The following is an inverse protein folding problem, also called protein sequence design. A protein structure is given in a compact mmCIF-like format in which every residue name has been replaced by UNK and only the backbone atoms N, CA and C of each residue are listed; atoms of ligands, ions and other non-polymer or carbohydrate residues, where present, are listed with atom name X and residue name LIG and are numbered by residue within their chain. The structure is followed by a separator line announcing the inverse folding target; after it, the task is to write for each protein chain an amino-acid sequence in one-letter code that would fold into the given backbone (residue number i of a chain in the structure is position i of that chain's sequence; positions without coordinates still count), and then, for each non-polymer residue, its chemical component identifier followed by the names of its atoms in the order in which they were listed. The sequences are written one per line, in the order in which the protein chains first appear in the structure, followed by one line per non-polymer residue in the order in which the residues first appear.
data_IF_040602284817
#
_entry.id   IF_040602284817
#
_cell.length_a   1.000
_cell.length_b   1.000
_cell.length_c   1.000
_cell.angle_alpha   90.00
_cell.angle_beta   90.00
_cell.angle_gamma   90.00
#
_symmetry.space_group_name_H-M   'P 1'
#
loop_
_entity.id
_entity.type
_entity.pdbx_description
1 polymer ?
#
# COMPACT_ATOMS: atom_id res chain seq x y z
N UNK A 1 -26.56 -32.24 -52.72
CA UNK A 1 -26.02 -31.66 -53.71
C UNK A 1 -25.51 -30.19 -53.30
N UNK A 2 -24.71 -29.71 -53.25
CA UNK A 2 -23.40 -29.96 -54.34
C UNK A 2 -22.18 -30.10 -53.91
N UNK A 3 -20.80 -31.12 -54.51
CA UNK A 3 -19.89 -31.36 -54.86
C UNK A 3 -18.85 -30.17 -54.44
N UNK A 4 -17.85 -30.33 -53.33
CA UNK A 4 -16.36 -29.49 -53.44
C UNK A 4 -15.61 -30.24 -53.52
N UNK A 5 -14.69 -30.56 -54.47
CA UNK A 5 -13.07 -30.69 -54.32
C UNK A 5 -12.50 -30.41 -55.95
N UNK A 6 -11.90 -29.62 -55.36
CA UNK A 6 -10.79 -29.47 -56.51
C UNK A 6 -9.54 -29.06 -55.38
N UNK A 7 -8.62 -30.21 -55.87
CA UNK A 7 -7.14 -30.51 -55.89
C UNK A 7 -6.43 -29.55 -56.15
N UNK A 8 -5.14 -29.13 -55.49
CA UNK A 8 -4.12 -28.84 -56.46
C UNK A 8 -3.34 -29.02 -55.12
N UNK A 9 -1.76 -29.98 -56.00
CA UNK A 9 -0.73 -30.19 -55.18
C UNK A 9 0.93 -29.13 -54.79
N UNK A 10 1.26 -29.13 -53.88
CA UNK A 10 2.82 -29.00 -54.31
C UNK A 10 3.27 -27.69 -53.36
N UNK A 11 3.81 -27.75 -52.53
CA UNK A 11 5.50 -27.38 -52.33
C UNK A 11 6.33 -28.17 -51.72
N UNK A 12 7.21 -28.19 -51.60
CA UNK A 12 8.83 -29.35 -50.64
C UNK A 12 9.11 -28.17 -49.65
N UNK A 13 8.79 -28.44 -48.40
CA UNK A 13 9.41 -27.93 -47.40
C UNK A 13 10.64 -28.47 -47.08
N UNK A 14 11.80 -27.79 -47.54
CA UNK A 14 13.06 -28.42 -47.18
C UNK A 14 13.32 -27.89 -45.73
N UNK A 15 12.93 -28.65 -44.36
CA UNK A 15 13.47 -28.48 -42.92
C UNK A 15 14.93 -28.35 -43.05
N UNK A 16 15.09 -27.31 -42.73
CA UNK A 16 16.36 -27.28 -41.87
C UNK A 16 16.46 -26.89 -40.15
N UNK A 17 17.23 -28.17 -39.86
CA UNK A 17 17.41 -28.56 -38.67
C UNK A 17 18.73 -27.69 -37.46
N UNK A 18 17.76 -26.73 -37.30
CA UNK A 18 18.57 -25.53 -36.19
C UNK A 18 19.11 -26.51 -35.02
N UNK A 19 20.04 -26.70 -35.00
CA UNK A 19 20.76 -27.21 -33.49
C UNK A 19 20.54 -26.07 -32.72
N UNK A 20 20.26 -26.43 -31.12
CA UNK A 20 20.02 -25.38 -30.56
C UNK A 20 21.26 -25.92 -29.57
N UNK A 21 22.42 -25.06 -29.46
CA UNK A 21 23.86 -25.54 -28.37
C UNK A 21 22.90 -24.93 -26.99
N UNK A 22 22.67 -25.70 -25.99
CA UNK A 22 22.35 -25.64 -24.80
C UNK A 22 23.35 -25.36 -23.86
N UNK A 23 23.91 -24.40 -24.00
CA UNK A 23 24.85 -23.78 -22.60
C UNK A 23 24.42 -23.59 -21.39
N UNK A 24 24.67 -24.84 -20.97
CA UNK A 24 24.43 -25.02 -19.39
C UNK A 24 25.19 -24.26 -18.52
N UNK A 25 24.88 -22.60 -18.23
CA UNK A 25 25.72 -21.70 -17.57
C UNK A 25 25.27 -22.58 -16.15
N UNK A 26 26.29 -23.37 -15.26
CA UNK A 26 26.27 -23.78 -14.19
C UNK A 26 26.35 -22.03 -13.13
N UNK A 27 25.18 -21.40 -13.19
CA UNK A 27 25.21 -20.33 -11.90
C UNK A 27 25.80 -20.88 -10.65
N UNK A 28 27.39 -20.21 -10.54
CA UNK A 28 27.81 -20.55 -8.77
C UNK A 28 27.15 -19.80 -8.35
N UNK A 29 26.63 -20.71 -6.92
CA UNK A 29 25.69 -20.19 -5.96
C UNK A 29 26.79 -19.02 -5.70
N UNK A 30 26.15 -17.47 -5.35
CA UNK A 30 26.41 -16.36 -5.24
C UNK A 30 26.94 -16.41 -4.02
N UNK A 31 27.89 -16.34 -3.49
CA UNK A 31 28.30 -16.81 -1.63
C UNK A 31 27.58 -14.38 -1.59
N UNK A 32 27.01 -14.54 -0.21
CA UNK A 32 26.48 -13.83 1.05
C UNK A 32 27.93 -12.72 0.50
N UNK A 33 27.89 -11.27 0.49
CA UNK A 33 28.90 -10.44 0.42
C UNK A 33 29.03 -9.97 2.42
N UNK A 34 30.30 -9.46 2.34
CA UNK A 34 30.66 -8.93 3.02
C UNK A 34 30.32 -7.39 3.64
N UNK A 35 29.68 -7.12 4.13
CA UNK A 35 29.26 -5.66 4.42
C UNK A 35 29.59 -5.13 5.31
N UNK A 36 30.64 -4.44 5.73
CA UNK A 36 30.62 -3.64 7.50
C UNK A 36 30.93 -5.06 8.32
N UNK A 37 30.24 -5.32 9.34
CA UNK A 37 29.88 -6.50 10.36
C UNK A 37 29.37 -7.33 9.89
N UNK A 38 28.32 -7.77 9.14
CA UNK A 38 27.60 -8.68 9.11
C UNK A 38 27.80 -8.95 7.42
N UNK A 39 27.29 -10.49 7.01
CA UNK A 39 27.34 -10.76 5.21
C UNK A 39 25.59 -10.45 5.15
N UNK A 40 25.28 -9.89 3.47
CA UNK A 40 24.16 -9.66 2.97
C UNK A 40 23.97 -10.25 1.75
N UNK A 41 23.35 -11.73 1.94
CA UNK A 41 23.19 -12.21 0.78
C UNK A 41 21.38 -12.45 0.10
N UNK A 42 21.35 -13.48 -0.85
CA UNK A 42 20.53 -13.48 -1.40
C UNK A 42 19.37 -12.27 -2.00
N UNK A 43 18.36 -13.18 -1.44
CA UNK A 43 17.32 -11.72 -2.05
C UNK A 43 16.95 -10.21 -1.36
N UNK A 44 17.54 -10.36 -0.13
CA UNK A 44 18.22 -9.07 0.50
C UNK A 44 18.98 -8.69 0.23
N UNK A 45 20.51 -9.38 -0.55
CA UNK A 45 21.26 -8.37 -0.71
C UNK A 45 20.77 -7.60 -2.72
N UNK A 46 20.16 -8.41 -3.48
CA UNK A 46 19.64 -8.01 -4.39
C UNK A 46 18.32 -6.75 -4.17
N UNK A 47 17.71 -6.56 -3.09
CA UNK A 47 17.18 -5.41 -2.74
C UNK A 47 17.75 -4.63 -1.99
N UNK A 48 18.79 -4.45 -1.19
CA UNK A 48 19.78 -3.95 -0.59
C UNK A 48 20.56 -2.93 -1.99
N UNK A 49 21.06 -4.05 -2.94
CA UNK A 49 22.03 -3.34 -4.08
C UNK A 49 20.49 -2.18 -5.21
N UNK A 50 19.15 -2.60 -4.90
CA UNK A 50 18.64 -2.13 -5.55
C UNK A 50 17.93 -0.41 -5.02
N UNK A 51 17.81 -0.99 -3.86
CA UNK A 51 17.88 -0.12 -3.33
C UNK A 51 18.79 1.27 -2.37
N UNK A 52 19.76 0.87 -3.40
CA UNK A 52 21.31 1.99 -3.45
C UNK A 52 21.95 1.58 -2.43
N UNK A 53 22.01 0.76 -1.68
CA UNK A 53 23.35 -0.01 -1.16
C UNK A 53 23.57 0.64 0.42
N UNK A 54 24.74 0.48 0.46
CA UNK A 54 25.78 1.34 1.68
C UNK A 54 25.09 2.98 1.81
N UNK A 55 24.94 3.44 0.45
CA UNK A 55 24.83 5.01 0.51
C UNK A 55 23.60 5.41 1.31
N UNK A 56 22.67 4.91 0.55
CA UNK A 56 20.96 4.54 1.44
C UNK A 56 20.57 4.03 2.63
N UNK A 57 21.33 2.67 3.20
CA UNK A 57 20.69 2.27 4.30
C UNK A 57 22.07 2.02 5.36
N UNK A 58 22.92 2.06 4.80
CA UNK A 58 24.45 2.20 5.56
C UNK A 58 24.44 0.54 6.20
N UNK A 59 26.05 -0.10 6.67
CA UNK A 59 26.02 -1.32 6.91
C UNK A 59 24.56 -2.06 8.05
N UNK A 60 25.20 -3.59 7.49
CA UNK A 60 23.73 -4.36 8.26
C UNK A 60 24.62 -3.86 9.69
N UNK A 61 23.28 -4.35 10.86
CA UNK A 61 23.37 -4.17 12.36
C UNK A 61 23.19 -5.30 13.04
N UNK A 62 22.55 -6.15 12.20
CA UNK A 62 22.12 -7.67 12.74
C UNK A 62 22.85 -8.70 11.20
N UNK A 63 23.02 -9.97 11.62
CA UNK A 63 22.95 -10.96 10.53
C UNK A 63 21.71 -11.24 9.80
N UNK A 64 21.27 -11.61 8.87
CA UNK A 64 20.29 -12.30 8.50
C UNK A 64 19.57 -12.63 9.26
N UNK A 65 18.06 -12.57 9.71
CA UNK A 65 17.67 -13.40 11.05
C UNK A 65 16.20 -13.84 10.14
N UNK A 66 15.48 -14.64 11.10
CA UNK A 66 13.93 -15.50 10.84
C UNK A 66 13.47 -14.26 11.13
N UNK A 67 12.30 -13.92 9.98
CA UNK A 67 10.59 -13.70 10.42
C UNK A 67 9.99 -14.43 10.28
N UNK A 68 8.74 -13.80 10.75
CA UNK A 68 7.42 -15.09 11.17
C UNK A 68 6.71 -15.15 9.73
N UNK A 69 6.11 -16.63 9.54
CA UNK A 69 5.86 -17.06 8.21
C UNK A 69 6.78 -17.24 7.59
N UNK A 70 8.04 -17.57 7.55
CA UNK A 70 8.96 -18.49 6.65
C UNK A 70 9.78 -16.80 6.31
N UNK A 71 9.70 -15.82 6.77
CA UNK A 71 10.39 -14.99 6.71
C UNK A 71 11.84 -14.65 7.13
N UNK A 72 13.05 -13.71 6.49
CA UNK A 72 14.07 -13.29 6.26
C UNK A 72 13.99 -11.70 6.55
N UNK A 73 14.89 -11.45 7.52
CA UNK A 73 15.27 -9.87 8.12
C UNK A 73 16.23 -9.21 7.92
N UNK A 74 16.63 -8.49 7.57
CA UNK A 74 18.24 -8.19 8.53
C UNK A 74 17.65 -6.46 8.41
N UNK A 75 18.50 -5.92 9.69
CA UNK A 75 18.36 -4.48 9.96
C UNK A 75 19.93 -3.81 9.09
N UNK A 76 19.82 -2.40 9.33
CA UNK A 76 20.85 -1.65 8.37
C UNK A 76 20.74 -0.63 9.61
N UNK A 77 21.79 0.54 9.45
CA UNK A 77 22.12 1.79 10.61
C UNK A 77 21.68 2.74 10.19
N UNK A 78 20.60 2.65 9.12
CA UNK A 78 19.90 4.41 8.82
C UNK A 78 18.38 3.95 8.95
N UNK A 79 18.31 3.17 9.77
CA UNK A 79 17.06 3.02 10.72
C UNK A 79 16.30 2.85 9.27
N UNK A 80 16.84 1.74 8.81
CA UNK A 80 16.39 0.47 7.14
C UNK A 80 16.50 -0.87 7.98
N UNK A 81 15.54 -1.81 6.73
CA UNK A 81 15.78 -2.46 7.19
C UNK A 81 15.50 -3.08 6.34
N UNK A 82 15.43 -4.91 5.45
CA UNK A 82 14.54 -5.38 4.36
C UNK A 82 14.30 -6.75 5.34
N UNK A 83 12.78 -6.99 4.35
CA UNK A 83 11.91 -8.04 4.84
C UNK A 83 12.03 -8.73 3.63
N UNK A 84 11.88 -9.98 3.37
CA UNK A 84 11.36 -10.87 2.21
C UNK A 84 10.57 -11.51 3.02
N UNK A 85 9.60 -12.33 2.25
CA UNK A 85 9.12 -13.87 1.89
C UNK A 85 8.81 -14.29 0.70
N UNK A 86 8.53 -15.01 0.52
CA UNK A 86 8.21 -16.23 -0.96
C UNK A 86 7.15 -15.49 -1.08
N UNK A 87 5.94 -15.01 -0.41
CA UNK A 87 4.84 -14.32 -1.62
C UNK A 87 5.05 -13.33 -2.32
N UNK A 88 6.18 -12.13 -1.42
CA UNK A 88 6.07 -11.17 -1.46
C UNK A 88 8.12 -10.09 -2.79
N UNK A 89 8.55 -11.25 -2.29
CA UNK A 89 9.78 -10.93 -2.19
C UNK A 89 10.16 -9.89 -1.04
N UNK A 90 11.96 -9.30 -1.15
CA UNK A 90 12.55 -8.17 -0.62
C UNK A 90 12.00 -7.29 -0.42
N UNK A 91 11.96 -6.13 0.15
CA UNK A 91 11.20 -4.79 0.48
C UNK A 91 11.83 -3.86 1.20
N UNK A 92 12.40 -2.81 0.70
CA UNK A 92 13.18 -2.32 2.01
C UNK A 92 11.96 -1.17 2.32
N UNK A 93 11.95 -1.34 3.73
CA UNK A 93 11.55 -0.43 4.59
C UNK A 93 12.31 0.11 5.85
N UNK A 94 11.80 1.56 6.31
CA UNK A 94 12.73 2.55 7.06
C UNK A 94 11.91 3.70 7.65
N UNK A 95 12.77 4.50 8.27
CA UNK A 95 12.22 5.24 8.90
C UNK A 95 10.69 5.67 10.01
N UNK A 96 10.35 6.25 9.88
CA UNK A 96 8.98 6.38 10.44
C UNK A 96 7.84 5.18 10.33
N UNK A 97 8.04 5.04 8.75
CA UNK A 97 7.06 3.95 8.47
C UNK A 97 7.68 2.53 8.89
N UNK A 98 8.68 2.57 8.71
CA UNK A 98 9.69 0.93 9.73
C UNK A 98 8.60 1.05 11.18
N UNK A 99 9.27 2.08 12.10
CA UNK A 99 8.92 2.29 13.56
C UNK A 99 7.04 1.77 13.75
N UNK A 100 6.20 2.40 12.96
CA UNK A 100 5.10 2.14 12.93
C UNK A 100 4.44 0.82 12.46
N UNK A 101 5.49 0.13 11.23
CA UNK A 101 4.72 -1.58 10.90
C UNK A 101 5.09 -1.90 12.05
N UNK A 102 6.51 -2.26 12.73
CA UNK A 102 6.93 -2.62 13.84
C UNK A 102 5.75 -2.76 14.61
N UNK A 103 5.76 -1.12 15.50
CA UNK A 103 4.75 -0.92 16.60
C UNK A 103 3.14 -1.45 16.22
N UNK A 104 2.83 -1.74 14.83
CA UNK A 104 1.12 -2.46 15.11
C UNK A 104 1.86 -4.57 14.59
N UNK A 105 2.82 -5.20 15.33
CA UNK A 105 3.25 -6.19 15.25
C UNK A 105 4.03 -6.50 14.27
N UNK A 106 4.51 -5.82 12.86
CA UNK A 106 5.21 -5.99 12.02
C UNK A 106 4.86 -7.57 11.09
N UNK A 107 5.26 -8.05 10.62
CA UNK A 107 4.73 -9.38 9.85
C UNK A 107 3.98 -10.03 10.59
N UNK A 108 4.01 -10.07 11.84
CA UNK A 108 2.67 -10.73 12.60
C UNK A 108 1.27 -10.19 12.49
N UNK A 109 1.66 -8.60 12.19
CA UNK A 109 0.45 -7.66 12.36
C UNK A 109 -0.62 -8.22 11.20
N UNK A 110 -1.59 -7.00 11.33
CA UNK A 110 -2.72 -6.93 10.23
C UNK A 110 -2.13 -6.97 8.88
N UNK A 111 -0.93 -6.15 9.24
CA UNK A 111 -0.38 -5.49 7.44
C UNK A 111 0.22 -6.48 6.84
N UNK A 112 1.12 -7.39 7.71
CA UNK A 112 1.89 -8.65 6.89
C UNK A 112 2.74 -8.15 6.33
N UNK A 113 3.98 -8.78 5.62
CA UNK A 113 4.60 -7.97 4.68
C UNK A 113 4.70 -6.89 4.22
N UNK A 114 5.48 -5.97 3.82
CA UNK A 114 5.62 -5.27 2.83
C UNK A 114 5.71 -5.19 1.28
N UNK A 115 5.14 -5.08 0.64
CA UNK A 115 4.88 -4.96 -1.28
C UNK A 115 5.52 -4.36 -1.78
N UNK A 116 5.88 -2.80 -1.14
CA UNK A 116 6.56 -1.91 -2.14
C UNK A 116 7.69 -1.33 -0.95
N UNK A 117 8.75 -0.43 -1.75
CA UNK A 117 9.82 -0.26 -0.41
C UNK A 117 9.33 0.92 -0.31
N UNK A 118 9.67 1.71 0.46
CA UNK A 118 9.34 2.92 0.97
C UNK A 118 9.55 4.27 0.25
N UNK A 119 8.62 5.06 -0.75
CA UNK A 119 8.14 5.66 -1.81
C UNK A 119 8.02 6.95 -1.40
N UNK A 120 8.05 7.84 -2.26
CA UNK A 120 7.82 9.52 -2.13
C UNK A 120 6.50 9.40 -2.39
N UNK A 121 5.56 10.30 -1.60
CA UNK A 121 3.72 10.69 -2.39
C UNK A 121 4.31 11.49 -3.44
N UNK A 122 3.42 11.41 -4.73
CA UNK A 122 3.71 12.20 -6.04
C UNK A 122 3.14 13.60 -5.63
N UNK A 123 2.88 14.36 -5.09
CA UNK A 123 2.34 15.75 -5.26
C UNK A 123 2.71 16.73 -3.78
N UNK A 124 2.52 16.13 -2.75
CA UNK A 124 2.86 16.43 -1.71
C UNK A 124 4.24 15.63 -0.89
N UNK A 125 4.99 16.63 0.12
CA UNK A 125 5.97 15.98 0.46
C UNK A 125 5.55 14.93 1.82
N UNK A 126 6.48 13.75 1.67
CA UNK A 126 5.67 12.61 2.49
C UNK A 126 6.30 11.33 1.74
N UNK A 127 5.78 10.01 2.78
CA UNK A 127 6.24 8.82 2.19
C UNK A 127 4.91 7.84 2.24
N UNK A 128 5.56 6.56 1.71
CA UNK A 128 4.14 5.87 1.84
C UNK A 128 5.39 4.61 1.69
N UNK A 129 4.45 3.53 2.23
CA UNK A 129 5.09 1.63 1.97
C UNK A 129 3.42 1.18 2.10
N UNK A 130 3.20 -0.01 1.35
CA UNK A 130 2.60 -0.89 0.61
C UNK A 130 2.78 -1.73 1.52
N UNK A 131 2.07 -2.59 1.97
CA UNK A 131 1.77 -4.01 2.89
C UNK A 131 0.97 -5.04 1.81
N UNK A 132 1.14 -5.85 2.52
CA UNK A 132 -0.29 -6.96 1.92
C UNK A 132 -1.97 -6.42 2.31
N UNK A 133 -1.97 -6.39 3.98
CA UNK A 133 -2.80 -5.93 4.63
C UNK A 133 -3.13 -3.99 4.43
N UNK A 134 -2.80 -3.18 3.97
CA UNK A 134 -3.03 -1.76 3.85
C UNK A 134 -1.87 -1.28 3.48
N UNK A 135 -2.10 -0.15 3.80
CA UNK A 135 -0.46 1.00 3.69
C UNK A 135 -0.27 1.68 4.90
N UNK A 136 0.87 2.41 5.09
CA UNK A 136 1.20 3.32 5.94
C UNK A 136 2.31 4.88 5.52
N UNK A 137 1.48 5.69 5.41
CA UNK A 137 1.44 6.95 4.91
C UNK A 137 2.52 7.96 6.05
N UNK A 138 3.57 8.79 5.74
CA UNK A 138 3.96 9.60 6.98
C UNK A 138 3.95 10.50 5.99
N UNK A 139 3.95 12.18 6.82
CA UNK A 139 4.48 13.34 6.56
C UNK A 139 5.18 13.93 7.60
N UNK A 140 5.68 15.19 7.33
CA UNK A 140 6.17 15.84 8.29
C UNK A 140 4.69 16.96 9.02
N UNK A 141 4.68 16.74 10.35
CA UNK A 141 3.75 16.92 11.12
C UNK A 141 1.92 15.93 10.68
N UNK A 142 2.09 14.95 10.39
CA UNK A 142 0.97 14.01 10.85
C UNK A 142 1.35 12.86 11.28
N UNK A 143 2.95 12.64 11.50
CA UNK A 143 3.52 11.36 11.80
C UNK A 143 2.71 10.12 10.65
N UNK A 144 3.55 8.89 11.01
CA UNK A 144 3.15 7.56 10.29
C UNK A 144 1.70 6.75 10.92
N UNK A 145 0.95 6.49 9.86
CA UNK A 145 -0.07 6.29 9.86
C UNK A 145 -0.71 5.28 8.87
N UNK A 146 -1.55 4.21 9.66
CA UNK A 146 -1.64 3.13 8.98
C UNK A 146 -3.43 3.24 8.05
N UNK A 147 -3.28 2.93 6.98
CA UNK A 147 -5.01 3.37 6.30
C UNK A 147 -5.23 1.32 5.67
N UNK A 148 -6.72 1.28 5.73
CA UNK A 148 -6.97 -0.42 5.55
C UNK A 148 -7.34 0.22 3.81
N UNK A 149 -7.12 -1.26 3.85
CA UNK A 149 -7.59 -1.28 2.17
C UNK A 149 -8.90 -0.02 1.74
N UNK A 150 -9.92 -0.52 2.14
CA UNK A 150 -11.32 -0.10 1.56
C UNK A 150 -10.93 1.27 1.60
N UNK A 151 -10.71 1.79 2.42
CA UNK A 151 -10.62 3.37 3.45
C UNK A 151 -9.62 3.79 2.53
N UNK A 152 -8.38 3.29 2.35
CA UNK A 152 -7.27 4.06 1.40
C UNK A 152 -7.68 3.80 0.21
N UNK A 153 -8.22 3.32 -0.65
CA UNK A 153 -8.52 3.05 -1.96
C UNK A 153 -9.54 3.90 -2.11
N UNK A 154 -10.18 4.67 -1.61
CA UNK A 154 -11.45 5.78 -1.39
C UNK A 154 -10.98 6.80 -1.10
N UNK A 155 -9.86 6.91 -0.50
CA UNK A 155 -8.80 8.07 -0.26
C UNK A 155 -7.94 8.44 -1.21
N UNK A 156 -7.82 7.55 -2.48
CA UNK A 156 -7.10 7.61 -3.60
C UNK A 156 -7.70 7.94 -4.50
N UNK A 157 -8.88 7.40 -4.34
CA UNK A 157 -10.34 8.15 -5.23
C UNK A 157 -10.24 9.43 -5.39
N UNK A 158 -10.03 9.82 -4.31
CA UNK A 158 -10.62 11.47 -3.95
C UNK A 158 -8.76 12.67 -4.16
N UNK A 159 -7.58 12.00 -5.05
CA UNK A 159 -6.82 12.48 -5.10
C UNK A 159 -5.46 12.01 -4.05
N UNK A 160 -5.17 11.15 -3.20
CA UNK A 160 -4.16 11.37 -1.75
C UNK A 160 -4.50 12.17 -1.24
N UNK A 161 -2.90 12.20 -1.08
CA UNK A 161 -2.53 13.73 -0.18
C UNK A 161 -2.78 15.29 -0.79
N UNK A 162 -3.09 14.75 -1.79
CA UNK A 162 -3.28 16.21 -2.61
C UNK A 162 -5.04 16.15 -2.89
N UNK A 163 -6.15 15.28 -2.39
CA UNK A 163 -7.65 15.71 -1.77
C UNK A 163 -7.56 16.71 -0.76
N UNK A 164 -8.60 17.28 -0.43
CA UNK A 164 -9.43 18.27 0.49
C UNK A 164 -8.79 17.26 1.93
N UNK A 165 -8.79 16.36 1.99
CA UNK A 165 -8.82 15.72 3.20
C UNK A 165 -6.98 15.51 3.80
N UNK A 166 -6.39 15.67 2.86
CA UNK A 166 -4.67 15.77 3.32
C UNK A 166 -4.33 14.43 3.58
N UNK A 167 -3.55 14.30 4.30
CA UNK A 167 -2.59 13.37 5.31
C UNK A 167 -3.59 12.59 5.88
N UNK A 168 -3.55 11.22 6.27
CA UNK A 168 -3.75 10.50 7.39
C UNK A 168 -3.09 11.29 8.48
N UNK A 169 -4.10 11.48 10.18
CA UNK A 169 -3.99 11.95 11.36
C UNK A 169 -3.86 10.82 12.29
N UNK A 170 -4.26 9.27 11.85
CA UNK A 170 -4.79 8.14 13.08
C UNK A 170 -4.46 6.91 12.18
N UNK A 171 -4.11 6.20 12.84
CA UNK A 171 -4.50 5.04 12.23
C UNK A 171 -5.80 4.46 11.90
N UNK A 172 -6.50 3.28 11.28
CA UNK A 172 -7.64 2.82 11.32
C UNK A 172 -8.31 2.35 12.56
N UNK A 173 -9.22 2.98 13.09
CA UNK A 173 -9.98 2.66 14.08
C UNK A 173 -11.50 2.21 14.16
N UNK A 174 -12.20 0.95 15.25
CA UNK A 174 -13.39 0.75 14.99
C UNK A 174 -14.24 1.81 15.40
N UNK A 175 -15.31 1.62 14.97
CA UNK A 175 -16.33 2.41 14.46
C UNK A 175 -18.07 2.30 15.00
N UNK A 176 -18.84 2.62 15.47
CA UNK A 176 -20.33 1.56 15.91
C UNK A 176 -21.08 1.02 14.91
N UNK A 177 -21.48 -0.25 15.28
CA UNK A 177 -21.61 -1.16 14.13
C UNK A 177 -20.54 -2.32 13.41
N UNK A 178 -19.98 -2.32 13.60
CA UNK A 178 -18.77 -2.68 13.02
C UNK A 178 -17.74 -2.16 11.62
N UNK A 179 -18.18 -0.56 11.81
CA UNK A 179 -17.57 0.13 10.92
C UNK A 179 -16.11 0.18 11.26
N UNK A 180 -15.31 1.31 10.55
CA UNK A 180 -14.12 1.68 10.52
C UNK A 180 -13.91 2.94 9.93
N UNK A 181 -13.10 3.68 10.75
CA UNK A 181 -12.37 5.16 10.21
C UNK A 181 -11.52 5.43 10.58
N UNK A 182 -10.31 6.40 9.25
CA UNK A 182 -9.52 7.20 9.31
C UNK A 182 -9.79 8.61 9.57
N UNK A 183 -9.02 9.67 10.50
CA UNK A 183 -9.28 10.82 10.37
C UNK A 183 -8.15 11.46 9.67
N UNK A 184 -8.23 12.38 9.19
CA UNK A 184 -7.00 13.49 7.91
C UNK A 184 -7.29 14.88 8.74
N UNK A 185 -6.43 15.10 8.48
CA UNK A 185 -6.11 17.03 8.66
C UNK A 185 -7.13 17.55 8.69
N UNK A 186 -7.94 17.78 7.36
CA UNK A 186 -9.02 18.77 7.10
C UNK A 186 -10.37 17.72 6.56
N UNK A 187 -10.32 16.38 6.88
CA UNK A 187 -11.77 15.31 7.11
C UNK A 187 -11.52 13.98 7.68
N UNK A 188 -12.78 13.02 7.63
CA UNK A 188 -12.24 11.97 7.60
C UNK A 188 -13.06 10.61 6.62
N UNK A 189 -12.40 9.43 6.56
CA UNK A 189 -12.99 8.34 6.01
C UNK A 189 -13.91 7.40 6.81
N UNK A 190 -14.80 7.49 6.67
CA UNK A 190 -15.73 6.21 7.46
C UNK A 190 -16.38 5.31 6.63
N UNK A 191 -16.48 3.89 6.90
CA UNK A 191 -16.46 2.62 6.58
C UNK A 191 -17.64 2.21 7.27
N UNK A 192 -18.78 1.53 6.91
CA UNK A 192 -19.42 0.31 7.17
C UNK A 192 -20.17 -0.46 5.87
N UNK A 193 -20.17 -1.28 6.58
CA UNK A 193 -20.65 -2.81 5.84
C UNK A 193 -21.94 -2.70 4.84
N UNK A 194 -22.47 -1.46 5.24
CA UNK A 194 -23.93 -0.99 4.41
C UNK A 194 -23.88 -0.33 3.66
N UNK A 195 -22.57 0.70 4.07
CA UNK A 195 -22.60 1.78 3.30
C UNK A 195 -21.54 2.24 2.79
N UNK A 196 -20.10 1.67 3.03
CA UNK A 196 -19.45 1.79 2.07
C UNK A 196 -18.22 2.61 3.00
N UNK A 197 -17.09 3.11 1.93
CA UNK A 197 -16.46 3.64 2.56
C UNK A 197 -16.86 5.44 1.85
N UNK A 198 -16.79 6.42 2.44
CA UNK A 198 -16.95 7.86 1.92
C UNK A 198 -16.38 8.51 3.09
N UNK A 199 -16.26 10.34 2.36
CA UNK A 199 -15.24 11.12 2.82
C UNK A 199 -16.20 11.80 3.44
N UNK A 200 -16.14 12.91 5.26
CA UNK A 200 -16.65 13.72 5.24
C UNK A 200 -15.60 14.85 5.87
N UNK A 201 -15.99 16.19 5.37
CA UNK A 201 -15.22 17.29 5.36
C UNK A 201 -15.93 18.77 5.44
N UNK A 202 -14.97 19.22 5.76
CA UNK A 202 -15.55 21.12 5.57
C UNK A 202 -16.48 21.09 6.44
N UNK A 203 -17.62 22.05 5.90
CA UNK A 203 -18.82 22.82 7.06
C UNK A 203 -19.99 21.64 7.45
N UNK A 204 -20.14 20.41 6.34
CA UNK A 204 -21.11 19.97 6.22
C UNK A 204 -20.12 18.35 8.23
N UNK A 205 -18.96 18.20 7.69
CA UNK A 205 -18.41 17.66 8.35
C UNK A 205 -18.30 18.05 10.21
N UNK A 206 -18.30 19.20 10.04
CA UNK A 206 -18.41 19.69 11.21
C UNK A 206 -19.90 20.17 12.06
N UNK A 207 -20.59 20.06 11.36
CA UNK A 207 -22.43 20.43 11.10
C UNK A 207 -22.64 18.49 11.74
N UNK A 208 -22.09 17.36 10.88
CA UNK A 208 -22.08 16.29 11.17
C UNK A 208 -21.77 15.63 12.49
N UNK A 209 -20.39 16.19 13.36
CA UNK A 209 -19.58 15.84 14.32
C UNK A 209 -20.38 16.51 15.04
N UNK A 210 -20.95 17.88 15.35
CA UNK A 210 -21.61 18.69 16.30
C UNK A 210 -23.25 17.80 16.92
N UNK A 211 -23.32 16.71 16.06
CA UNK A 211 -24.22 16.06 15.88
C UNK A 211 -23.78 14.44 16.47
N UNK A 212 -23.12 14.76 16.41
CA UNK A 212 -22.18 12.99 16.73
C UNK A 212 -21.69 12.26 15.96
N UNK A 213 -21.62 12.98 14.83
CA UNK A 213 -21.12 12.08 13.44
C UNK A 213 -21.91 10.69 14.13
N UNK A 214 -21.03 9.48 13.62
CA UNK A 214 -21.36 8.10 13.00
C UNK A 214 -22.32 7.26 14.42
N UNK A 215 -22.20 7.94 15.40
CA UNK A 215 -23.34 7.89 16.82
C UNK A 215 -24.20 8.73 16.88
N UNK A 216 -24.55 9.87 16.24
CA UNK A 216 -25.52 10.50 16.13
C UNK A 216 -26.84 10.04 15.61
N UNK A 217 -27.84 10.87 15.76
CA UNK A 217 -28.93 10.85 14.18
C UNK A 217 -28.99 10.29 13.34
N UNK A 218 -28.10 10.83 12.67
CA UNK A 218 -27.36 10.79 11.06
C UNK A 218 -26.40 9.43 10.37
N UNK A 219 -26.18 9.03 11.49
CA UNK A 219 -25.13 7.76 11.12
C UNK A 219 -23.77 7.92 10.47
N UNK A 220 -23.86 6.93 9.63
CA UNK A 220 -22.49 7.21 8.52
C UNK A 220 -22.77 7.60 7.12
N UNK A 221 -22.12 8.34 6.65
CA UNK A 221 -22.34 8.71 4.85
C UNK A 221 -22.79 7.42 4.20
N UNK A 222 -23.51 8.13 3.32
CA UNK A 222 -23.82 6.47 2.04
C UNK A 222 -23.48 7.20 0.87
N UNK A 223 -22.84 8.80 0.77
CA UNK A 223 -22.37 9.06 -0.20
C UNK A 223 -21.51 10.54 -0.55
N UNK A 224 -20.77 10.41 -0.75
CA UNK A 224 -19.53 11.89 -0.89
C UNK A 224 -20.83 13.07 -1.06
N UNK A 225 -19.85 14.56 -0.60
CA UNK A 225 -20.20 15.49 -1.10
C UNK A 225 -20.59 15.73 -2.73
N UNK A 226 -21.91 16.54 -2.71
CA UNK A 226 -22.06 16.26 -4.17
C UNK A 226 -23.30 18.25 -4.28
N UNK A 227 -22.88 18.85 -5.61
CA UNK A 227 -23.60 20.10 -5.44
C UNK A 227 -25.21 20.34 -5.61
N UNK A 228 -25.76 20.64 -4.74
CA UNK A 228 -26.82 20.74 -4.23
C UNK A 228 -27.52 22.45 -4.10
N UNK A 229 -28.37 22.95 -4.97
CA UNK A 229 -29.47 23.89 -4.43
C UNK A 229 -28.13 25.42 -4.30
N UNK A 230 -27.38 25.18 -4.71
CA UNK A 230 -26.36 26.97 -5.30
C UNK A 230 -25.03 26.51 -4.17
N UNK A 231 -25.53 24.98 -3.14
CA UNK A 231 -24.35 25.09 -2.24
C UNK A 231 -23.67 23.07 -2.50
N UNK A 232 -23.69 22.94 -1.43
CA UNK A 232 -23.29 21.25 -1.13
C UNK A 232 -24.56 20.69 -0.31
N UNK A 233 -24.01 18.87 -0.60
CA UNK A 233 -25.19 18.34 0.06
C UNK A 233 -24.27 17.16 0.22
N UNK A 234 -24.48 16.40 1.65
CA UNK A 234 -24.29 15.08 1.91
C UNK A 234 -25.18 13.60 2.34
N UNK A 235 -25.33 12.74 1.74
CA UNK A 235 -26.54 11.81 2.05
C UNK A 235 -25.84 11.01 3.27
N UNK A 236 -26.56 10.77 4.56
CA UNK A 236 -26.28 10.10 5.56
C UNK A 236 -27.30 8.92 5.62
N UNK A 237 -27.09 8.04 6.81
CA UNK A 237 -28.41 6.99 6.76
C UNK A 237 -29.53 7.57 7.28
N UNK A 238 -29.47 8.59 8.15
CA UNK A 238 -30.70 9.31 8.84
C UNK A 238 -30.85 10.74 8.31
N UNK A 239 -30.34 11.01 6.93
CA UNK A 239 -30.95 11.66 6.35
C UNK A 239 -29.57 12.71 5.77
N UNK A 240 -29.87 13.80 4.96
CA UNK A 240 -28.72 15.18 4.59
C UNK A 240 -28.67 16.01 5.13
N UNK A 241 -27.55 16.43 4.75
CA UNK A 241 -26.82 17.49 5.38
C UNK A 241 -26.96 18.31 4.28
N UNK A 242 -26.77 19.95 4.27
CA UNK A 242 -26.99 20.69 2.89
C UNK A 242 -25.84 21.72 4.12
N UNK A 243 -25.12 22.44 3.42
CA UNK A 243 -24.47 23.84 3.31
C UNK A 243 -24.48 24.60 2.05
N UNK A 244 -24.55 25.85 2.82
CA UNK A 244 -24.97 27.15 1.38
C UNK A 244 -23.28 28.52 1.76
N UNK A 245 -22.89 28.70 1.29
CA UNK A 245 -21.49 29.56 0.76
C UNK A 245 -21.90 31.12 1.82
#
# INVERSE_FOLDING_TARGET
MARLYRILPGSHSTALATAVLAVALTAGVAHARPIGPFEVGGAIEVEYDAAGGNAALGDPTTPESDAANGGKYQDFERNAAIYWNAAVGAHQIGGPILEKWRGLGAESGALRYPVTRVEQTPVKAGSFSHFQGGSIYWSVGTAAHQLGGVIRDKWNSLGSENSPLGFPITDEAAAKNNGRYNLFNDGAIYWSQKTGAHAVWGAIRLTWESRAGANGAYGYPTGDEYDYEGGKAQDFEGGRITWQP
#
